data_IF_903642248258
#
_entry.id   IF_903642248258
#
_cell.length_a   1.000
_cell.length_b   1.000
_cell.length_c   1.000
_cell.angle_alpha   90.00
_cell.angle_beta   90.00
_cell.angle_gamma   90.00
#
_symmetry.space_group_name_H-M   'P 1'
#
loop_
_entity.id
_entity.type
_entity.pdbx_description
1 polymer ?
#
# COMPACT_ATOMS: atom_id res chain seq x y z
N UNK A 1 -10.53 34.20 -6.60
CA UNK A 1 -8.94 33.12 -6.21
C UNK A 1 -9.72 32.04 -5.16
N UNK A 2 -10.07 30.74 -5.65
CA UNK A 2 -10.16 30.10 -4.69
C UNK A 2 -8.63 29.06 -4.21
N UNK A 3 -8.72 29.16 -2.92
CA UNK A 3 -7.44 28.47 -2.06
C UNK A 3 -7.82 27.25 -1.60
N UNK A 4 -7.70 25.98 -2.13
CA UNK A 4 -7.75 24.72 -1.53
C UNK A 4 -6.42 24.97 -0.60
N UNK A 5 -7.17 25.15 1.06
CA UNK A 5 -6.46 24.33 1.95
C UNK A 5 -6.67 23.36 2.64
N UNK A 6 -5.83 22.06 2.16
CA UNK A 6 -6.28 20.73 2.80
C UNK A 6 -6.53 20.45 4.40
N UNK A 7 -7.43 20.32 4.62
CA UNK A 7 -8.39 20.23 5.93
C UNK A 7 -8.44 18.57 6.47
N UNK A 8 -7.83 17.87 7.13
CA UNK A 8 -8.29 16.74 7.79
C UNK A 8 -7.45 15.79 8.81
N UNK A 9 -7.16 17.22 10.32
CA UNK A 9 -7.14 16.17 11.61
C UNK A 9 -7.85 15.81 11.75
N UNK A 10 -8.10 14.29 12.55
CA UNK A 10 -8.88 14.18 13.11
C UNK A 10 -8.70 14.15 14.77
N UNK A 11 -9.22 14.71 15.55
CA UNK A 11 -9.48 15.71 16.79
C UNK A 11 -9.10 14.36 17.62
N UNK A 12 -8.63 14.55 18.97
CA UNK A 12 -8.29 14.60 19.99
C UNK A 12 -9.79 14.01 20.70
N UNK A 13 -10.14 12.90 20.89
CA UNK A 13 -10.88 12.72 22.23
C UNK A 13 -12.67 11.88 21.62
N UNK A 14 -12.37 10.43 22.47
CA UNK A 14 -13.53 10.27 22.81
C UNK A 14 -13.77 8.50 22.99
N UNK A 15 -13.81 7.82 23.92
CA UNK A 15 -13.61 6.63 24.53
C UNK A 15 -14.72 5.94 23.92
N UNK A 16 -14.42 4.31 23.04
CA UNK A 16 -15.44 3.90 22.90
C UNK A 16 -14.87 2.31 23.58
N UNK A 17 -15.72 1.91 24.40
CA UNK A 17 -15.53 -0.13 24.54
C UNK A 17 -15.95 -0.83 23.75
N UNK A 18 -15.68 -1.78 23.82
CA UNK A 18 -15.30 -2.71 22.72
C UNK A 18 -16.59 -3.67 22.66
N UNK A 19 -17.80 -3.05 21.68
CA UNK A 19 -18.83 -3.80 21.53
C UNK A 19 -19.76 -2.81 20.44
N UNK A 20 -19.75 -3.63 19.13
CA UNK A 20 -21.21 -2.91 18.30
C UNK A 20 -20.19 -1.92 17.60
N UNK A 21 -19.76 -1.93 16.42
CA UNK A 21 -19.98 -1.36 14.96
C UNK A 21 -19.29 -1.90 14.14
N UNK A 22 -19.84 -2.19 13.12
CA UNK A 22 -20.05 -1.90 11.25
C UNK A 22 -21.06 -2.66 10.62
N UNK A 23 -22.54 -2.22 10.33
CA UNK A 23 -23.26 -2.39 9.77
C UNK A 23 -23.78 -1.38 8.67
N UNK A 24 -22.63 -0.28 8.90
CA UNK A 24 -23.27 0.91 7.55
C UNK A 24 -22.33 2.18 8.05
N UNK A 25 -21.02 1.66 7.10
CA UNK A 25 -19.86 2.77 7.25
C UNK A 25 -20.43 3.38 5.91
N UNK A 26 -20.37 5.18 5.75
CA UNK A 26 -19.91 5.49 4.64
C UNK A 26 -18.65 4.47 3.63
N UNK A 27 -19.01 4.82 2.15
CA UNK A 27 -18.05 3.86 1.44
C UNK A 27 -16.30 4.43 1.32
N UNK A 28 -16.18 5.71 2.39
CA UNK A 28 -15.31 6.71 2.77
C UNK A 28 -14.57 6.15 4.10
N UNK A 29 -15.24 5.55 5.22
CA UNK A 29 -14.71 5.12 6.53
C UNK A 29 -13.49 3.67 6.65
N UNK A 30 -12.98 3.56 6.65
CA UNK A 30 -12.17 2.38 7.24
C UNK A 30 -12.81 1.34 8.03
N UNK A 31 -12.77 -0.03 7.24
CA UNK A 31 -13.62 -1.21 7.91
C UNK A 31 -12.69 -1.43 9.03
N UNK A 32 -12.47 -1.69 10.47
CA UNK A 32 -11.81 -1.91 11.38
C UNK A 32 -12.29 -3.86 11.52
N UNK A 33 -11.54 -4.53 11.76
CA UNK A 33 -11.48 -6.38 12.14
C UNK A 33 -11.50 -6.07 13.40
N UNK A 34 -11.64 -7.36 14.22
CA UNK A 34 -11.45 -7.18 15.94
C UNK A 34 -10.12 -7.26 15.78
N UNK A 35 -9.36 -8.37 14.90
CA UNK A 35 -7.81 -8.49 15.45
C UNK A 35 -6.84 -6.99 15.08
N UNK A 36 -7.93 -6.31 14.84
CA UNK A 36 -6.88 -4.92 14.84
C UNK A 36 -6.65 -4.29 12.82
N UNK A 37 -6.94 -5.89 11.78
CA UNK A 37 -6.57 -5.39 10.50
C UNK A 37 -7.60 -4.55 10.00
N UNK A 38 -7.67 -4.02 8.93
CA UNK A 38 -8.22 -3.33 8.54
C UNK A 38 -8.57 -2.99 6.75
N UNK A 39 -9.39 -2.88 6.04
CA UNK A 39 -9.35 -2.28 4.75
C UNK A 39 -10.32 -1.43 4.88
N UNK A 40 -10.24 -0.94 3.50
CA UNK A 40 -10.84 0.92 3.59
C UNK A 40 -10.89 0.89 1.36
N UNK A 41 -12.01 1.82 1.03
CA UNK A 41 -11.85 1.84 -0.65
C UNK A 41 -11.55 3.55 -0.45
N UNK A 42 -11.02 3.78 -1.19
CA UNK A 42 -10.48 5.16 -1.21
C UNK A 42 -11.74 5.93 -2.64
N UNK A 43 -12.42 7.27 -2.87
CA UNK A 43 -12.90 7.80 -3.65
C UNK A 43 -12.46 7.43 -4.93
N UNK A 44 -10.96 6.86 -5.53
CA UNK A 44 -11.31 6.60 -6.58
C UNK A 44 -11.27 5.07 -7.11
N UNK A 45 -11.57 4.50 -6.01
CA UNK A 45 -11.97 3.31 -6.40
C UNK A 45 -10.53 2.47 -5.81
N UNK A 46 -9.86 2.80 -5.58
CA UNK A 46 -8.82 1.42 -4.90
C UNK A 46 -9.04 1.00 -3.61
N UNK A 47 -8.39 -0.17 -3.27
CA UNK A 47 -8.70 -1.17 -2.45
C UNK A 47 -7.57 -1.06 -1.50
N UNK A 48 -7.85 -0.81 -0.18
CA UNK A 48 -6.48 -0.99 0.89
C UNK A 48 -6.69 -1.51 1.97
N UNK A 49 -5.63 -2.47 1.96
CA UNK A 49 -5.47 -3.70 2.99
C UNK A 49 -4.59 -4.07 3.68
N UNK A 50 -4.49 -3.74 5.09
CA UNK A 50 -3.69 -3.53 6.19
C UNK A 50 -4.10 -4.58 6.97
N UNK A 51 -2.58 -5.70 7.28
CA UNK A 51 -2.94 -6.98 8.15
C UNK A 51 -2.16 -6.58 9.69
N UNK A 52 -2.49 -6.72 10.64
CA UNK A 52 -2.11 -6.49 12.37
C UNK A 52 -0.51 -7.10 12.50
N UNK A 53 0.20 -7.75 11.54
CA UNK A 53 1.42 -7.80 11.17
C UNK A 53 1.90 -6.19 10.03
N UNK A 54 1.44 -5.38 9.61
CA UNK A 54 1.96 -4.30 9.35
C UNK A 54 1.84 -4.36 7.85
N UNK A 55 2.05 -5.97 7.27
CA UNK A 55 1.87 -5.94 5.82
C UNK A 55 0.55 -5.09 4.96
N UNK A 56 0.91 -5.24 3.71
CA UNK A 56 -0.38 -4.32 3.00
C UNK A 56 -0.34 -4.18 1.70
N UNK A 57 -1.63 -4.69 1.22
CA UNK A 57 -1.92 -4.51 -0.49
C UNK A 57 -2.63 -3.00 -0.34
N UNK A 58 -2.25 -2.47 -2.06
CA UNK A 58 -3.31 -1.50 -2.40
C UNK A 58 -3.73 -2.54 -3.71
N UNK A 59 -4.79 -2.30 -4.56
CA UNK A 59 -4.99 -2.52 -5.22
C UNK A 59 -5.72 -1.46 -5.80
N UNK A 60 -5.33 -1.10 -6.62
CA UNK A 60 -5.23 0.90 -7.48
C UNK A 60 -6.66 0.26 -8.62
N UNK A 61 -7.86 0.83 -9.26
CA UNK A 61 -8.75 1.22 -9.99
C UNK A 61 -8.47 0.80 -11.34
N UNK A 62 -7.34 1.06 -11.59
CA UNK A 62 -6.34 1.12 -12.86
C UNK A 62 -6.29 -0.33 -13.12
N UNK A 63 -6.09 -1.39 -12.12
CA UNK A 63 -5.49 -2.30 -11.86
C UNK A 63 -4.28 -2.45 -11.62
N UNK A 64 -3.30 -1.72 -11.07
CA UNK A 64 -1.75 -2.02 -10.75
C UNK A 64 -2.18 -2.51 -9.52
N UNK A 65 -0.93 -3.71 -8.52
CA UNK A 65 -1.60 -4.18 -7.16
C UNK A 65 0.00 -3.56 -6.56
N UNK A 66 -0.14 -3.26 -5.20
CA UNK A 66 1.27 -3.23 -5.12
C UNK A 66 0.59 -4.10 -3.91
N UNK A 67 1.91 -4.75 -3.09
CA UNK A 67 1.88 -5.59 -1.78
C UNK A 67 3.30 -4.77 -1.23
N UNK A 68 3.46 -4.77 -0.19
CA UNK A 68 4.31 -4.74 0.89
C UNK A 68 3.93 -5.97 2.06
N UNK A 69 5.27 -6.91 2.14
CA UNK A 69 5.45 -7.45 3.96
C UNK A 69 5.30 -6.71 4.77
N UNK A 70 5.74 -7.65 5.50
CA UNK A 70 5.69 -6.92 7.60
C UNK A 70 7.38 -6.38 7.37
N UNK A 71 7.94 -7.13 6.42
CA UNK A 71 9.46 -6.59 6.49
C UNK A 71 9.93 -5.74 5.71
N UNK A 72 9.02 -4.89 4.96
CA UNK A 72 8.90 -3.76 4.12
C UNK A 72 9.43 -4.25 2.53
N UNK A 73 9.49 -5.69 2.24
CA UNK A 73 9.72 -6.10 1.02
C UNK A 73 8.71 -6.10 0.58
N UNK A 74 8.32 -5.64 -1.09
CA UNK A 74 7.64 -5.18 -1.47
C UNK A 74 7.47 -5.92 -3.10
N UNK A 75 6.40 -6.15 -3.63
CA UNK A 75 6.11 -6.16 -4.93
C UNK A 75 4.94 -4.96 -5.93
N UNK A 76 5.07 -4.62 -6.95
CA UNK A 76 4.21 -4.05 -7.98
C UNK A 76 4.30 -4.68 -8.83
N UNK A 77 3.05 -4.80 -9.44
CA UNK A 77 2.47 -5.55 -10.38
C UNK A 77 1.89 -4.29 -11.54
N UNK A 78 2.22 -4.11 -12.44
CA UNK A 78 1.48 -2.96 -13.50
C UNK A 78 0.51 -3.51 -14.12
N UNK A 79 -0.66 -2.79 -14.81
CA UNK A 79 -1.61 -2.99 -15.49
C UNK A 79 -0.97 -3.88 -16.79
N UNK A 80 0.22 -4.00 -16.88
CA UNK A 80 0.54 -4.51 -18.21
C UNK A 80 1.10 -5.60 -18.36
N UNK A 81 1.02 -6.09 -16.75
CA UNK A 81 2.12 -7.59 -16.21
C UNK A 81 3.39 -7.66 -16.09
N UNK A 82 4.13 -6.24 -15.88
CA UNK A 82 5.01 -6.22 -15.73
C UNK A 82 5.11 -6.31 -14.10
N UNK A 83 6.15 -6.88 -13.73
CA UNK A 83 6.52 -7.03 -11.91
C UNK A 83 7.52 -6.83 -11.60
N UNK A 84 7.84 -5.19 -10.26
CA UNK A 84 9.18 -5.06 -9.71
C UNK A 84 8.64 -6.30 -8.56
N UNK A 85 10.00 -6.84 -7.97
CA UNK A 85 10.13 -6.63 -6.59
C UNK A 85 11.40 -6.57 -6.21
N UNK A 86 11.12 -5.97 -5.22
CA UNK A 86 12.34 -5.86 -4.10
C UNK A 86 12.46 -6.04 -2.78
N UNK A 87 13.54 -7.17 -2.65
CA UNK A 87 13.60 -7.87 -1.54
C UNK A 87 13.78 -7.13 -0.27
N UNK A 88 13.96 -7.68 0.63
CA UNK A 88 14.23 -6.63 2.49
C UNK A 88 15.76 -6.48 2.50
N UNK A 89 16.46 -6.89 1.84
CA UNK A 89 17.67 -6.54 1.55
C UNK A 89 17.60 -5.26 0.67
N UNK A 90 16.81 -4.85 0.19
CA UNK A 90 16.76 -3.96 -1.26
C UNK A 90 16.97 -4.39 -2.60
N UNK A 91 17.77 -5.87 -2.59
CA UNK A 91 17.94 -6.19 -4.41
C UNK A 91 16.70 -6.14 -5.01
N UNK A 92 16.89 -5.99 -6.08
CA UNK A 92 15.37 -5.94 -7.01
C UNK A 92 15.82 -6.66 -7.94
N UNK A 93 14.53 -7.19 -8.74
CA UNK A 93 14.15 -7.19 -10.29
C UNK A 93 12.77 -6.93 -10.63
N UNK A 94 13.30 -6.86 -12.29
CA UNK A 94 11.86 -6.57 -13.23
C UNK A 94 11.64 -7.63 -13.61
N UNK A 95 10.07 -8.54 -13.90
CA UNK A 95 9.70 -9.31 -14.86
C UNK A 95 8.79 -9.24 -15.33
N UNK A 96 8.70 -9.49 -17.36
CA UNK A 96 7.29 -9.34 -17.63
C UNK A 96 6.91 -10.91 -17.92
N UNK A 97 5.57 -11.15 -18.08
CA UNK A 97 5.11 -12.24 -18.06
C UNK A 97 5.83 -13.30 -17.39
N UNK A 98 6.70 -13.06 -16.69
CA UNK A 98 7.38 -14.26 -15.57
C UNK A 98 8.71 -14.51 -16.46
N UNK A 99 8.90 -13.70 -16.98
CA UNK A 99 10.34 -14.08 -17.74
C UNK A 99 11.10 -12.84 -16.67
N UNK A 100 11.73 -13.11 -15.95
CA UNK A 100 13.05 -11.99 -15.26
C UNK A 100 14.61 -11.69 -16.41
N UNK A 101 14.11 -10.06 -16.45
CA UNK A 101 14.66 -9.60 -17.56
C UNK A 101 16.21 -8.96 -16.41
N UNK A 102 17.34 -9.07 -17.79
CA UNK A 102 18.84 -9.81 -17.10
C UNK A 102 19.29 -7.81 -17.19
N UNK A 103 20.00 -7.55 -16.39
CA UNK A 103 20.21 -6.38 -16.27
C UNK A 103 21.23 -5.46 -16.88
N UNK A 104 21.26 -5.91 -18.11
CA UNK A 104 21.80 -4.57 -19.00
C UNK A 104 20.52 -3.75 -19.63
N UNK A 105 19.56 -4.24 -19.36
CA UNK A 105 18.65 -2.71 -19.96
C UNK A 105 17.96 -2.20 -18.84
N UNK A 106 18.36 -2.20 -17.30
CA UNK A 106 17.42 -2.35 -16.06
C UNK A 106 17.39 -0.92 -16.48
N UNK A 107 15.62 0.18 -16.38
CA UNK A 107 15.61 0.83 -16.89
C UNK A 107 15.04 1.93 -15.25
N UNK A 108 16.25 2.55 -14.59
CA UNK A 108 16.42 3.52 -13.32
C UNK A 108 15.90 2.01 -12.33
N UNK A 109 16.60 3.18 -11.24
CA UNK A 109 15.55 2.64 -9.71
C UNK A 109 14.33 2.66 -9.46
N UNK A 110 13.83 1.49 -8.81
CA UNK A 110 12.15 1.35 -8.54
C UNK A 110 11.47 2.42 -7.59
N UNK A 111 10.58 2.80 -8.14
CA UNK A 111 9.83 3.82 -7.13
C UNK A 111 9.09 3.50 -6.24
N UNK A 112 9.60 3.51 -5.33
CA UNK A 112 9.23 3.16 -3.81
C UNK A 112 7.79 2.97 -3.74
N UNK A 113 6.87 2.45 -3.12
CA UNK A 113 5.79 2.78 -3.10
C UNK A 113 5.14 3.60 -1.64
N UNK A 114 3.91 4.50 -2.24
CA UNK A 114 3.20 5.10 -1.11
C UNK A 114 3.02 4.15 0.13
N UNK A 115 2.89 4.62 1.47
CA UNK A 115 2.82 3.54 2.23
C UNK A 115 1.13 4.37 2.81
N UNK A 116 0.65 3.56 2.90
CA UNK A 116 -1.20 3.84 3.69
C UNK A 116 -0.64 4.66 4.86
N UNK A 117 -1.74 5.31 4.70
CA UNK A 117 -1.78 6.71 6.02
C UNK A 117 -2.56 5.93 7.21
N UNK A 118 -1.53 4.68 7.86
CA UNK A 118 -1.76 4.09 9.12
C UNK A 118 -0.54 3.46 9.47
N UNK A 119 -0.51 3.71 11.56
CA UNK A 119 0.76 3.97 12.22
C UNK A 119 1.48 2.06 11.83
N UNK A 120 0.67 1.31 11.77
CA UNK A 120 0.62 0.04 11.88
C UNK A 120 0.90 -0.33 10.23
N UNK A 121 1.05 -0.09 9.36
CA UNK A 121 1.51 -0.54 7.66
C UNK A 121 3.02 0.10 7.56
N UNK A 122 3.51 -1.20 7.22
CA UNK A 122 5.14 -1.32 7.11
C UNK A 122 5.52 -0.40 6.18
N UNK A 123 7.14 0.52 6.95
CA UNK A 123 7.62 1.29 5.71
C UNK A 123 8.42 0.07 5.16
N UNK A 124 7.73 0.41 3.05
CA UNK A 124 8.19 0.09 2.36
C UNK A 124 9.94 0.34 2.09
N UNK A 125 10.67 -0.72 1.78
CA UNK A 125 12.07 -1.28 1.36
C UNK A 125 12.38 0.03 0.39
N UNK A 126 13.92 0.65 0.21
CA UNK A 126 14.67 1.29 -0.41
C UNK A 126 15.12 0.47 -1.62
N UNK A 127 14.89 0.12 -2.70
CA UNK A 127 15.44 -0.69 -3.66
C UNK A 127 17.39 0.05 -3.93
N UNK A 128 18.01 -0.77 -3.69
CA UNK A 128 19.26 -0.50 -3.91
C UNK A 128 19.88 -0.17 -5.29
N UNK A 129 20.42 0.90 -5.38
CA UNK A 129 21.25 1.54 -6.52
C UNK A 129 21.74 0.24 -7.77
N UNK A 130 20.95 0.16 -9.19
CA UNK A 130 22.56 -0.50 -9.66
C UNK A 130 23.55 -0.34 -9.88
N UNK A 131 24.18 -1.58 -9.70
CA UNK A 131 25.56 -1.51 -9.65
C UNK A 131 26.45 -0.95 -10.86
#
# INVERSE_FOLDING_TARGET
>A
MNGDTNQNQPGTGGNNTPAQRNNGGSPTEPKVNVNGSWTHTNSEGDKITVETSGAWEVIKSDGEVIRVSASGAWTQTDHDGEVITVNADGSWSVSENGIVEDGEDRPETPTIPGKPNSSEAATPVTPAAPR
#
